data_IF_696986496121
#
_entry.id   IF_696986496121
#
_cell.length_a   1.000
_cell.length_b   1.000
_cell.length_c   1.000
_cell.angle_alpha   90.00
_cell.angle_beta   90.00
_cell.angle_gamma   90.00
#
_symmetry.space_group_name_H-M   'P 1'
#
loop_
_entity.id
_entity.type
_entity.pdbx_description
1 polymer ?
#
# COMPACT_ATOMS: atom_id res chain seq x y z
N UNK A 1 30.61 15.22 -0.69
CA UNK A 1 29.32 15.23 0.09
C UNK A 1 28.65 14.55 -0.95
N UNK A 2 27.67 13.85 -0.73
CA UNK A 2 26.44 13.54 -1.74
C UNK A 2 25.11 14.23 -1.17
N UNK A 3 24.66 14.75 -2.39
CA UNK A 3 22.65 15.20 -1.27
C UNK A 3 21.72 14.79 -2.33
N UNK A 4 21.08 14.41 -1.37
CA UNK A 4 19.66 13.41 -1.58
C UNK A 4 18.98 14.60 -1.60
N UNK A 5 17.92 14.94 -2.64
CA UNK A 5 16.74 15.73 -2.56
C UNK A 5 15.60 14.64 -2.40
N UNK A 6 14.62 15.06 -1.15
CA UNK A 6 13.46 14.49 -1.24
C UNK A 6 12.33 15.72 -1.26
N UNK A 7 12.51 16.68 -1.83
CA UNK A 7 11.31 18.09 -1.84
C UNK A 7 11.73 18.66 -3.21
N UNK A 8 10.67 18.72 -3.84
CA UNK A 8 10.30 20.36 -4.79
C UNK A 8 10.68 21.62 -4.61
N UNK A 9 10.57 21.46 -2.90
CA UNK A 9 10.67 23.22 -2.59
C UNK A 9 11.97 23.68 -2.94
N UNK A 10 12.02 25.03 -3.34
CA UNK A 10 13.21 25.99 -3.12
C UNK A 10 14.43 25.56 -1.80
N UNK A 11 15.58 25.67 -2.25
CA UNK A 11 17.03 25.12 -0.88
C UNK A 11 16.24 26.36 0.36
N UNK A 12 15.88 27.49 0.16
CA UNK A 12 15.59 28.33 1.40
C UNK A 12 14.59 28.42 2.19
N UNK A 13 13.80 27.51 1.64
CA UNK A 13 12.36 26.58 2.48
C UNK A 13 12.66 24.99 2.48
N UNK A 14 13.67 24.68 2.38
CA UNK A 14 14.13 23.38 2.82
C UNK A 14 14.88 23.22 3.68
N UNK A 15 14.62 21.85 4.28
CA UNK A 15 15.67 21.77 5.72
C UNK A 15 16.96 20.60 5.19
N UNK A 16 18.42 21.04 5.60
CA UNK A 16 19.19 20.12 5.46
C UNK A 16 19.74 19.15 6.33
N UNK A 17 19.97 18.06 6.57
CA UNK A 17 20.10 17.51 7.20
C UNK A 17 21.46 16.73 7.03
N UNK A 18 22.52 16.43 7.79
CA UNK A 18 24.25 15.82 7.10
C UNK A 18 24.14 14.63 8.10
N UNK A 19 24.49 13.32 7.45
CA UNK A 19 24.68 12.44 7.91
C UNK A 19 26.30 11.36 7.62
N UNK A 20 26.96 10.81 8.30
CA UNK A 20 27.79 9.64 7.83
C UNK A 20 28.98 10.45 7.51
N UNK A 21 29.09 11.43 8.49
CA UNK A 21 30.68 12.00 9.29
C UNK A 21 30.85 13.46 7.65
N UNK A 22 29.54 13.92 7.18
CA UNK A 22 29.05 14.76 6.32
C UNK A 22 29.19 14.45 4.67
N UNK A 23 29.45 13.14 4.68
CA UNK A 23 29.65 12.59 3.09
C UNK A 23 28.17 12.53 2.75
N UNK A 24 27.07 12.56 3.06
CA UNK A 24 25.44 12.59 2.97
C UNK A 24 24.93 13.59 3.18
N UNK A 25 24.63 14.34 2.47
CA UNK A 25 23.43 15.36 3.32
C UNK A 25 22.41 15.21 2.52
N UNK A 26 20.93 15.47 3.37
CA UNK A 26 19.48 14.85 3.09
C UNK A 26 18.78 16.40 3.20
N UNK A 27 18.40 16.88 1.31
CA UNK A 27 17.51 18.26 1.76
C UNK A 27 15.72 17.57 1.59
N UNK A 28 14.84 18.07 2.63
CA UNK A 28 13.82 17.59 2.97
C UNK A 28 12.80 18.89 3.09
N UNK A 29 11.46 18.79 2.86
CA UNK A 29 10.32 20.18 3.17
C UNK A 29 10.30 20.50 4.25
N UNK A 30 10.38 19.52 5.60
CA UNK A 30 10.37 20.11 7.26
C UNK A 30 10.92 19.16 8.31
N UNK A 31 12.18 18.77 7.13
CA UNK A 31 13.54 17.76 8.19
C UNK A 31 12.72 16.18 8.36
N UNK A 32 13.31 15.51 8.56
CA UNK A 32 13.54 14.12 8.40
C UNK A 32 12.54 13.96 9.17
N UNK A 33 11.67 12.40 9.32
CA UNK A 33 10.73 11.78 10.50
C UNK A 33 12.25 11.02 11.43
N UNK A 34 11.61 10.59 12.87
CA UNK A 34 12.83 10.50 14.08
C UNK A 34 13.25 9.26 13.20
N UNK A 35 12.33 8.22 12.45
CA UNK A 35 13.02 6.76 12.08
C UNK A 35 13.79 7.02 10.87
N UNK A 36 13.73 7.76 10.14
CA UNK A 36 14.28 8.11 8.65
C UNK A 36 15.84 8.21 9.21
N UNK A 37 15.81 9.48 10.48
CA UNK A 37 16.98 9.96 10.63
C UNK A 37 17.60 8.80 11.53
N UNK A 38 17.21 8.31 12.26
CA UNK A 38 18.00 6.76 12.90
C UNK A 38 18.51 5.89 12.36
N UNK A 39 17.65 5.48 10.74
CA UNK A 39 18.07 4.56 10.07
C UNK A 39 19.66 4.92 9.11
N UNK A 40 19.56 6.66 8.89
CA UNK A 40 20.38 6.89 7.71
C UNK A 40 22.08 7.03 9.42
N UNK A 41 21.48 7.58 10.30
CA UNK A 41 22.52 7.97 11.58
C UNK A 41 23.03 6.34 11.64
N UNK A 42 22.17 4.82 11.42
CA UNK A 42 23.22 3.68 11.92
C UNK A 42 23.31 2.98 10.54
N UNK A 43 23.15 3.60 9.67
CA UNK A 43 23.76 2.41 8.19
C UNK A 43 24.63 2.00 7.93
N UNK A 44 25.96 2.74 8.65
CA UNK A 44 27.25 2.04 9.11
C UNK A 44 26.97 0.89 9.61
N UNK A 45 26.77 0.73 10.58
CA UNK A 45 26.27 -1.04 10.94
C UNK A 45 26.02 -1.59 10.42
N UNK A 46 25.53 -1.90 8.79
CA UNK A 46 25.52 -2.80 7.48
C UNK A 46 26.63 -2.98 6.91
N UNK A 47 27.75 -2.38 7.31
CA UNK A 47 29.10 -2.65 6.40
C UNK A 47 29.42 -4.11 7.38
N UNK A 48 29.10 -4.49 8.26
CA UNK A 48 29.12 -6.20 8.82
C UNK A 48 28.39 -6.91 8.22
N UNK A 49 27.12 -6.66 7.77
CA UNK A 49 26.02 -7.72 6.92
C UNK A 49 26.96 -8.70 5.64
N UNK A 50 26.23 -9.61 5.64
CA UNK A 50 26.96 -10.55 4.42
C UNK A 50 27.80 -9.66 3.06
N UNK A 51 27.95 -10.06 1.67
CA UNK A 51 27.56 -9.56 0.53
C UNK A 51 26.63 -9.87 0.15
N UNK A 52 26.17 -8.87 -0.61
CA UNK A 52 24.79 -9.30 -1.94
C UNK A 52 23.64 -8.31 -1.09
N UNK A 53 22.46 -8.36 -2.19
CA UNK A 53 21.43 -7.25 -2.41
C UNK A 53 20.93 -6.63 -1.03
N UNK A 54 20.55 -5.27 -0.87
CA UNK A 54 19.76 -4.93 0.02
C UNK A 54 17.98 -4.71 -0.26
N UNK A 55 17.61 -5.06 0.97
CA UNK A 55 15.93 -4.70 1.12
C UNK A 55 15.50 -3.41 1.77
N UNK A 56 15.33 -2.48 0.87
CA UNK A 56 14.72 -1.24 1.96
C UNK A 56 12.91 -1.84 1.94
N UNK A 57 12.48 -1.74 2.99
CA UNK A 57 10.72 -1.58 3.04
C UNK A 57 10.32 -0.84 4.18
N UNK A 58 9.07 -0.55 3.85
CA UNK A 58 8.43 0.88 4.59
C UNK A 58 8.62 2.13 4.50
N UNK A 59 9.74 2.05 4.00
CA UNK A 59 10.55 3.47 3.69
C UNK A 59 9.46 4.04 2.06
N UNK A 60 9.05 5.19 2.71
CA UNK A 60 8.44 5.66 1.87
C UNK A 60 8.59 7.09 0.62
N UNK A 61 10.02 7.92 1.38
CA UNK A 61 10.26 9.01 0.50
C UNK A 61 11.13 8.84 -0.48
N UNK A 62 11.96 7.25 -0.67
CA UNK A 62 13.47 6.99 -0.89
C UNK A 62 14.65 7.73 -0.54
N UNK A 63 14.36 8.29 -0.04
CA UNK A 63 15.92 9.17 0.99
C UNK A 63 16.90 7.67 1.32
N UNK A 64 16.07 6.73 2.17
CA UNK A 64 16.58 6.02 2.30
C UNK A 64 17.56 5.06 1.47
N UNK A 65 17.02 4.71 0.26
CA UNK A 65 17.37 3.84 -0.18
C UNK A 65 18.53 4.60 -1.46
N UNK A 66 18.46 6.00 -1.81
CA UNK A 66 19.59 6.90 -1.93
C UNK A 66 20.84 6.74 -1.51
N UNK A 67 20.70 6.85 0.27
CA UNK A 67 21.70 7.29 1.46
C UNK A 67 22.53 5.85 1.31
N UNK A 68 21.76 4.34 1.41
CA UNK A 68 22.64 3.12 1.39
C UNK A 68 22.71 2.92 -0.01
N UNK A 69 22.66 3.23 -1.34
CA UNK A 69 23.16 3.19 -2.70
C UNK A 69 24.43 3.49 -2.61
N UNK A 70 24.57 5.18 -2.26
CA UNK A 70 25.94 6.42 -1.71
C UNK A 70 26.93 5.37 -1.15
N UNK A 71 26.49 4.82 0.22
CA UNK A 71 27.46 3.94 1.45
C UNK A 71 27.87 2.28 0.55
N UNK A 72 26.75 1.53 -0.48
CA UNK A 72 27.20 0.34 -0.97
C UNK A 72 26.79 0.55 -1.74
N UNK A 73 27.77 1.05 -2.96
CA UNK A 73 27.68 1.27 -4.83
C UNK A 73 27.52 -0.18 -5.65
N UNK A 74 28.28 -1.24 -4.91
CA UNK A 74 28.12 -2.65 -5.29
C UNK A 74 26.91 -3.42 -5.27
N UNK A 75 26.39 -2.83 -4.26
CA UNK A 75 25.29 -3.32 -3.68
C UNK A 75 24.10 -3.15 -4.29
N UNK A 76 23.00 -4.59 -5.35
CA UNK A 76 21.86 -4.49 -6.12
C UNK A 76 20.61 -3.52 -4.92
N UNK A 77 19.44 -2.96 -4.85
CA UNK A 77 18.90 -2.72 -3.95
C UNK A 77 17.52 -2.79 -4.27
N UNK A 78 16.56 -3.18 -3.60
CA UNK A 78 15.05 -3.48 -3.79
C UNK A 78 14.65 -2.94 -2.56
N UNK A 79 13.84 -1.78 -3.59
CA UNK A 79 13.06 -1.05 -2.47
C UNK A 79 11.31 -1.43 -2.78
N UNK A 80 10.63 -1.63 -1.64
CA UNK A 80 9.09 -1.74 -1.19
C UNK A 80 8.46 -1.17 -1.09
N UNK A 81 7.23 -1.06 -1.15
CA UNK A 81 5.85 -1.09 -0.79
C UNK A 81 4.56 -1.21 -1.01
N UNK A 82 3.65 -2.05 -0.39
CA UNK A 82 2.69 -2.33 -0.73
C UNK A 82 1.46 -1.52 -1.41
N UNK A 83 1.50 0.27 -1.44
CA UNK A 83 0.80 0.93 -1.84
C UNK A 83 1.28 1.75 -3.22
N UNK A 84 0.80 1.72 -4.19
CA UNK A 84 1.18 2.19 -5.32
C UNK A 84 1.20 3.77 -5.13
N UNK A 85 0.80 4.83 -4.36
CA UNK A 85 1.25 5.80 -4.62
C UNK A 85 2.52 6.34 -3.95
N UNK A 86 2.91 5.55 -2.87
CA UNK A 86 4.34 5.24 -1.99
C UNK A 86 5.30 4.69 -3.13
N UNK A 87 4.80 3.65 -3.91
CA UNK A 87 5.90 3.21 -4.66
C UNK A 87 6.44 4.54 -6.41
N UNK A 88 5.43 5.21 -6.58
CA UNK A 88 5.99 6.46 -6.86
C UNK A 88 6.03 7.21 -6.94
N UNK A 89 6.51 7.26 -5.55
CA UNK A 89 7.03 8.61 -4.50
C UNK A 89 8.29 8.34 -4.49
N UNK A 90 8.88 7.15 -4.49
CA UNK A 90 10.02 6.47 -4.24
C UNK A 90 10.73 6.91 -5.60
N UNK A 91 9.82 6.46 -6.70
CA UNK A 91 10.56 6.49 -7.94
C UNK A 91 10.85 7.76 -8.68
N UNK A 92 9.52 8.95 -8.10
CA UNK A 92 9.85 10.08 -8.37
C UNK A 92 11.25 11.11 -7.61
N UNK A 93 11.36 10.29 -6.19
CA UNK A 93 12.65 10.71 -5.72
C UNK A 93 13.86 10.14 -6.34
N UNK A 94 13.70 9.38 -6.76
CA UNK A 94 15.30 8.76 -7.15
C UNK A 94 15.80 9.56 -8.88
N UNK A 95 13.99 9.33 -9.32
CA UNK A 95 14.37 10.33 -10.70
C UNK A 95 14.93 11.67 -10.56
N UNK A 96 14.36 12.41 -9.48
CA UNK A 96 15.17 13.73 -9.10
C UNK A 96 16.19 13.82 -8.27
N UNK A 97 17.32 12.37 -8.44
CA UNK A 97 18.30 12.71 -8.10
C UNK A 97 19.30 11.60 -8.86
N UNK A 98 18.56 11.89 -10.55
CA UNK A 98 19.35 10.77 -11.40
C UNK A 98 18.99 9.81 -11.45
N UNK A 99 18.49 8.97 -10.70
CA UNK A 99 18.89 7.54 -10.59
C UNK A 99 17.68 6.75 -10.73
N UNK A 100 17.53 5.72 -11.79
CA UNK A 100 16.83 5.08 -12.50
C UNK A 100 16.48 4.05 -11.86
N UNK A 101 14.78 3.84 -11.90
CA UNK A 101 14.39 2.81 -11.48
C UNK A 101 13.16 2.23 -12.72
N UNK A 102 12.99 1.28 -11.80
CA UNK A 102 11.77 0.00 -12.85
C UNK A 102 10.64 0.05 -11.34
N UNK A 103 9.37 0.21 -12.11
CA UNK A 103 8.39 -0.21 -11.30
C UNK A 103 8.22 -1.62 -11.44
N UNK A 104 7.90 -2.95 -10.74
CA UNK A 104 7.64 -4.43 -10.50
C UNK A 104 6.28 -4.19 -9.71
N UNK A 105 4.95 -4.82 -10.19
CA UNK A 105 4.22 -5.53 -9.62
C UNK A 105 3.35 -6.71 -9.30
N UNK A 106 2.57 -7.22 -9.08
CA UNK A 106 1.72 -8.65 -9.01
C UNK A 106 1.58 -8.88 -10.24
N UNK A 107 2.17 -10.45 -10.79
CA UNK A 107 1.50 -10.45 -12.45
C UNK A 107 0.28 -10.66 -12.51
N UNK A 108 -0.29 -10.98 -11.42
CA UNK A 108 -2.04 -10.80 -11.44
C UNK A 108 -2.98 -9.60 -11.74
N UNK A 109 -2.33 -8.49 -11.33
CA UNK A 109 -2.57 -7.20 -11.83
C UNK A 109 -2.52 -6.66 -12.71
N UNK A 110 -3.37 -5.86 -13.56
CA UNK A 110 -2.69 -4.62 -14.60
C UNK A 110 -2.77 -3.04 -13.94
N UNK A 111 -1.56 -2.75 -14.04
CA UNK A 111 -1.20 -1.97 -13.40
C UNK A 111 -1.62 -0.50 -14.81
N UNK A 112 -2.89 0.27 -13.82
CA UNK A 112 -3.36 1.89 -14.88
C UNK A 112 -2.18 2.69 -14.69
N UNK A 113 -1.94 2.97 -16.37
CA UNK A 113 -0.57 3.67 -16.49
C UNK A 113 -1.47 5.45 -16.69
N UNK A 114 -0.60 5.85 -16.40
CA UNK A 114 -0.14 8.05 -17.31
C UNK A 114 0.87 8.12 -17.44
N UNK A 115 2.00 7.11 -17.51
CA UNK A 115 3.11 7.37 -17.91
C UNK A 115 3.91 6.04 -18.32
N UNK A 116 4.93 6.12 -19.32
CA UNK A 116 5.33 5.10 -19.41
C UNK A 116 6.77 4.36 -18.22
N UNK A 117 7.09 3.08 -18.46
CA UNK A 117 7.69 2.34 -17.53
C UNK A 117 8.87 2.80 -18.33
N UNK A 118 10.02 3.93 -17.99
CA UNK A 118 11.24 3.87 -18.48
C UNK A 118 11.88 2.90 -18.94
N UNK A 119 12.72 2.65 -19.85
CA UNK A 119 13.62 1.93 -20.09
C UNK A 119 14.33 2.19 -18.98
N UNK A 120 15.49 0.97 -17.95
CA UNK A 120 16.61 1.46 -17.64
C UNK A 120 17.50 0.95 -18.42
N UNK A 121 18.03 2.88 -18.05
CA UNK A 121 19.41 3.01 -18.67
C UNK A 121 20.74 2.95 -17.12
N UNK A 122 21.85 2.38 -17.30
CA UNK A 122 22.74 2.74 -16.45
C UNK A 122 23.19 4.25 -16.79
N UNK A 123 22.56 5.43 -16.07
CA UNK A 123 22.84 7.08 -16.05
C UNK A 123 24.04 6.50 -14.54
N UNK A 124 25.02 7.60 -14.97
CA UNK A 124 26.18 7.69 -14.06
C UNK A 124 26.94 6.64 -12.95
N UNK A 125 27.00 5.61 -13.34
CA UNK A 125 27.67 4.38 -12.57
C UNK A 125 27.26 4.13 -11.45
N UNK A 126 25.67 4.69 -11.20
CA UNK A 126 24.79 3.94 -10.07
C UNK A 126 24.40 2.85 -10.22
N UNK A 127 24.06 1.92 -9.03
CA UNK A 127 23.19 0.91 -9.13
C UNK A 127 22.05 1.36 -9.87
N UNK A 128 21.20 0.79 -10.29
CA UNK A 128 19.98 0.36 -10.96
C UNK A 128 19.25 -0.06 -9.62
N UNK A 129 18.03 1.18 -8.56
CA UNK A 129 17.17 0.71 -7.72
C UNK A 129 15.94 0.22 -8.27
N UNK A 130 15.52 -1.76 -8.27
CA UNK A 130 14.25 -1.86 -8.21
C UNK A 130 13.24 -1.34 -7.32
N UNK A 131 11.90 -1.03 -7.30
CA UNK A 131 10.85 -0.36 -6.84
C UNK A 131 9.77 -1.21 -6.52
N UNK A 132 9.62 -1.92 -5.60
CA UNK A 132 8.43 -3.15 -6.01
C UNK A 132 7.18 -2.44 -5.47
N UNK A 133 5.97 -2.62 -5.85
CA UNK A 133 4.68 -2.41 -5.36
C UNK A 133 3.50 -3.99 -5.77
N UNK A 134 3.85 -4.34 -4.90
CA UNK A 134 3.89 -6.28 -4.57
C UNK A 134 2.82 -6.84 -3.03
N UNK A 135 2.09 -7.39 -3.61
CA UNK A 135 1.82 -8.03 -2.21
C UNK A 135 2.17 -8.78 -1.35
N UNK A 136 3.87 -9.25 -1.47
CA UNK A 136 4.86 -9.79 -0.63
C UNK A 136 5.92 -9.18 -0.98
N UNK A 137 7.17 -8.73 -0.19
CA UNK A 137 8.46 -8.76 -0.65
C UNK A 137 9.22 -9.57 -1.18
N UNK A 138 9.73 -8.87 -2.14
CA UNK A 138 10.40 -9.21 -3.16
C UNK A 138 11.08 -10.52 -2.75
N UNK A 139 11.44 -11.63 -3.89
CA UNK A 139 12.34 -12.65 -2.86
C UNK A 139 13.90 -12.65 -2.78
N UNK A 140 14.34 -13.16 -2.12
CA UNK A 140 15.37 -12.74 -1.84
C UNK A 140 16.53 -14.09 -2.14
N UNK A 141 17.68 -14.37 -1.11
CA UNK A 141 18.48 -13.47 -0.34
C UNK A 141 18.66 -12.75 -1.00
N UNK A 142 18.72 -11.52 0.67
CA UNK A 142 19.53 -10.69 0.87
C UNK A 142 19.97 -10.22 1.71
N UNK A 143 21.60 -9.61 1.93
CA UNK A 143 22.59 -9.65 2.46
C UNK A 143 21.90 -8.95 4.17
N UNK A 144 21.47 -7.78 3.58
CA UNK A 144 20.53 -7.19 4.93
C UNK A 144 19.57 -5.94 4.36
N UNK A 145 18.81 -6.27 5.30
CA UNK A 145 17.10 -5.00 5.28
C UNK A 145 17.67 -3.35 5.76
N UNK A 146 16.80 -2.80 5.54
CA UNK A 146 16.29 -1.53 6.48
C UNK A 146 15.07 -1.63 6.30
N UNK A 147 14.39 -0.99 7.48
CA UNK A 147 13.08 -1.54 7.55
C UNK A 147 12.34 -0.34 8.78
N UNK A 148 11.49 0.71 8.26
CA UNK A 148 10.81 1.41 9.46
C UNK A 148 8.88 1.29 9.11
N UNK A 149 8.65 1.56 10.48
CA UNK A 149 7.50 2.00 10.43
C UNK A 149 6.73 3.03 11.07
N UNK A 150 5.63 4.24 9.78
CA UNK A 150 5.32 5.02 10.59
C UNK A 150 4.05 5.45 11.31
N UNK A 151 4.57 5.88 12.50
CA UNK A 151 3.09 5.65 13.03
C UNK A 151 1.67 6.44 12.54
N UNK A 152 0.62 5.19 13.02
CA UNK A 152 -0.99 5.49 12.61
C UNK A 152 -1.41 5.12 11.06
N UNK A 153 -0.13 4.80 10.16
CA UNK A 153 -0.27 3.82 8.76
C UNK A 153 0.03 2.90 8.70
N UNK A 154 1.25 2.44 9.97
CA UNK A 154 1.27 0.69 10.19
C UNK A 154 0.48 0.09 11.57
N UNK A 155 0.15 -0.85 10.92
CA UNK A 155 -0.43 -1.78 12.51
C UNK A 155 0.36 -2.45 12.99
N UNK A 156 0.21 -3.01 14.62
CA UNK A 156 1.69 -3.42 14.98
C UNK A 156 1.39 -4.87 14.50
N UNK A 157 0.63 -5.61 13.94
CA UNK A 157 0.30 -6.76 12.96
C UNK A 157 1.06 -6.72 12.18
N UNK A 158 0.70 -6.04 10.99
CA UNK A 158 1.71 -5.68 9.40
C UNK A 158 2.89 -5.37 9.75
N UNK A 159 3.25 -4.91 11.26
CA UNK A 159 5.06 -4.89 11.23
C UNK A 159 5.34 -6.01 11.73
N UNK A 160 4.82 -6.40 12.15
CA UNK A 160 5.20 -8.49 12.60
C UNK A 160 5.13 -9.07 11.72
N UNK A 161 3.88 -8.81 10.66
CA UNK A 161 4.04 -9.83 9.35
C UNK A 161 5.17 -9.69 8.40
N UNK A 162 5.64 -8.01 8.37
CA UNK A 162 6.68 -7.56 7.46
C UNK A 162 8.01 -8.26 7.97
N UNK A 163 8.31 -8.47 9.36
CA UNK A 163 9.36 -8.46 9.88
C UNK A 163 9.90 -10.36 9.80
N UNK A 164 8.65 -10.76 9.71
CA UNK A 164 9.10 -12.36 9.33
C UNK A 164 9.29 -12.87 7.89
N UNK A 165 8.34 -11.21 7.03
CA UNK A 165 8.59 -11.72 5.52
C UNK A 165 10.11 -11.11 5.38
N UNK A 166 10.66 -10.36 6.20
CA UNK A 166 11.99 -9.53 5.96
C UNK A 166 13.03 -10.43 6.34
N UNK A 167 12.86 -11.64 7.18
CA UNK A 167 13.36 -12.54 8.44
C UNK A 167 13.78 -13.46 6.75
N UNK A 168 12.21 -13.92 6.19
CA UNK A 168 12.20 -15.28 5.16
C UNK A 168 13.50 -15.05 4.06
N UNK A 169 13.47 -13.82 3.74
CA UNK A 169 13.96 -12.79 2.77
C UNK A 169 15.66 -12.67 2.55
N UNK A 170 16.02 -12.72 4.17
CA UNK A 170 17.77 -12.30 4.47
C UNK A 170 18.57 -13.93 4.14
N UNK A 171 19.32 -13.86 3.94
CA UNK A 171 20.81 -14.62 3.92
C UNK A 171 20.65 -15.03 5.26
N UNK A 172 20.83 -16.02 5.98
CA UNK A 172 21.56 -16.91 7.31
C UNK A 172 23.10 -16.13 7.60
N UNK A 173 22.54 -15.81 8.73
CA UNK A 173 23.43 -14.49 9.48
C UNK A 173 23.49 -12.59 9.11
N UNK A 174 22.57 -12.75 7.64
CA UNK A 174 22.17 -10.87 7.33
C UNK A 174 21.32 -10.29 8.24
N UNK A 175 21.50 -8.99 8.08
CA UNK A 175 21.12 -8.32 9.18
C UNK A 175 19.86 -7.07 8.92
N UNK A 176 19.11 -6.89 9.83
CA UNK A 176 18.29 -5.94 9.86
C UNK A 176 17.98 -4.62 10.94
N UNK A 177 18.14 -3.58 10.45
CA UNK A 177 18.56 -1.91 10.38
C UNK A 177 16.97 -1.78 10.76
N UNK A 178 16.34 -2.34 11.36
CA UNK A 178 14.74 -1.46 11.83
C UNK A 178 15.04 -0.19 12.43
N UNK A 179 13.92 0.75 12.52
CA UNK A 179 13.76 2.25 12.92
C UNK A 179 11.97 2.03 13.32
N UNK A 180 11.30 1.94 14.45
CA UNK A 180 9.99 2.06 14.59
C UNK A 180 9.28 3.23 15.88
N UNK A 181 8.15 3.84 15.35
CA UNK A 181 8.04 4.73 16.78
C UNK A 181 6.63 3.69 17.27
N UNK A 182 7.09 3.31 18.15
CA UNK A 182 6.08 2.49 19.27
C UNK A 182 6.97 2.17 20.42
N UNK A 183 6.21 1.47 21.73
CA UNK A 183 6.63 1.09 22.70
C UNK A 183 7.55 0.10 22.44
N UNK A 184 9.16 0.09 22.64
CA UNK A 184 10.18 -0.66 22.23
C UNK A 184 9.70 -1.77 23.06
N UNK A 185 9.62 -2.21 24.59
CA UNK A 185 9.40 -3.74 25.14
C UNK A 185 9.14 -4.83 24.48
N UNK A 186 7.45 -4.19 23.74
CA UNK A 186 7.23 -5.66 23.17
C UNK A 186 7.26 -6.09 21.61
N UNK A 187 7.89 -4.88 21.04
CA UNK A 187 8.54 -4.92 19.76
C UNK A 187 9.69 -5.79 19.73
N UNK A 188 10.42 -5.42 20.77
CA UNK A 188 12.14 -6.12 20.70
C UNK A 188 11.89 -7.08 21.40
N UNK A 189 11.24 -7.67 22.20
CA UNK A 189 10.73 -9.29 22.29
C UNK A 189 10.66 -9.90 21.02
N UNK A 190 9.78 -8.97 20.31
CA UNK A 190 9.43 -10.02 19.27
C UNK A 190 10.61 -10.17 17.94
N UNK A 191 10.79 -8.79 17.95
CA UNK A 191 12.22 -8.68 16.93
C UNK A 191 12.98 -10.01 17.47
N UNK A 192 13.77 -9.82 18.82
CA UNK A 192 14.67 -11.07 19.37
C UNK A 192 13.99 -12.52 18.96
N UNK A 193 12.61 -12.75 18.84
CA UNK A 193 12.03 -14.01 18.54
C UNK A 193 12.06 -14.34 17.40
N UNK A 194 11.84 -13.36 16.34
CA UNK A 194 12.09 -13.53 14.75
C UNK A 194 13.65 -13.63 14.34
N UNK A 195 14.53 -13.07 14.88
CA UNK A 195 15.76 -13.23 14.27
C UNK A 195 16.95 -13.59 15.05
N UNK A 196 16.95 -13.62 16.31
CA UNK A 196 17.75 -14.19 17.35
C UNK A 196 18.26 -13.79 18.13
N UNK A 197 19.28 -13.14 17.48
CA UNK A 197 20.35 -11.82 17.57
C UNK A 197 19.80 -10.05 17.77
N UNK A 198 19.71 -9.38 18.83
CA UNK A 198 19.63 -7.82 18.43
C UNK A 198 20.42 -7.05 19.31
N UNK A 199 20.21 -6.50 18.86
CA UNK A 199 21.81 -4.82 19.73
C UNK A 199 20.15 -3.80 19.48
N UNK A 200 20.12 -2.92 20.23
CA UNK A 200 19.50 -1.77 20.51
C UNK A 200 20.57 -0.62 20.02
N UNK A 201 20.29 0.16 19.10
CA UNK A 201 20.78 1.38 18.60
C UNK A 201 20.38 2.50 19.29
N UNK A 202 19.07 2.80 19.56
CA UNK A 202 18.27 3.84 20.12
C UNK A 202 16.90 3.15 21.00
N UNK A 203 16.48 3.95 21.99
CA UNK A 203 15.53 3.69 22.48
C UNK A 203 15.45 4.91 23.62
N UNK A 204 13.67 5.69 22.57
CA UNK A 204 13.53 7.10 23.43
C UNK A 204 11.95 6.71 23.26
N UNK A 205 11.20 7.11 24.71
CA UNK A 205 9.87 6.72 24.59
C UNK A 205 9.30 7.24 23.21
N UNK A 206 8.45 6.12 22.56
CA UNK A 206 7.57 6.36 21.29
C UNK A 206 8.81 6.09 20.17
N UNK A 207 10.30 5.56 20.32
CA UNK A 207 10.82 5.46 19.28
C UNK A 207 12.03 4.45 19.58
N UNK A 208 12.08 3.16 18.76
CA UNK A 208 13.65 2.62 18.69
C UNK A 208 13.94 2.47 17.20
N UNK A 209 15.22 1.93 17.60
CA UNK A 209 16.39 1.76 16.34
C UNK A 209 17.22 0.46 17.05
N UNK A 210 16.92 -0.55 16.07
CA UNK A 210 18.17 -1.69 16.57
C UNK A 210 18.31 -2.53 15.13
N UNK A 211 19.07 -3.19 15.65
CA UNK A 211 19.84 -4.25 14.43
C UNK A 211 19.61 -5.94 14.89
N UNK A 212 19.18 -6.54 14.12
CA UNK A 212 18.93 -8.42 14.51
C UNK A 212 19.48 -8.47 13.23
N UNK A 213 20.12 -9.66 13.83
CA UNK A 213 20.87 -10.80 12.63
C UNK A 213 19.96 -12.18 12.81
N UNK A 214 19.92 -12.60 11.78
CA UNK A 214 19.31 -13.66 11.12
C UNK A 214 19.43 -14.70 11.94
N UNK A 215 19.20 -16.11 12.37
CA UNK A 215 20.09 -17.13 13.22
C UNK A 215 19.13 -18.35 12.48
N UNK A 216 19.71 -18.98 11.18
CA UNK A 216 18.74 -19.70 10.72
C UNK A 216 16.97 -19.87 10.14
N UNK A 217 16.62 -20.54 10.10
CA UNK A 217 14.71 -20.33 9.19
C UNK A 217 13.93 -20.39 10.63
N UNK A 218 13.01 -19.62 10.52
CA UNK A 218 12.14 -19.53 11.46
C UNK A 218 11.32 -20.77 11.52
N UNK A 219 11.69 -21.32 13.16
CA UNK A 219 10.67 -22.99 12.99
C UNK A 219 9.38 -22.64 12.83
N UNK A 220 8.70 -21.62 12.93
CA UNK A 220 7.08 -21.40 13.05
C UNK A 220 6.72 -19.96 12.67
N UNK A 221 6.61 -20.00 11.20
CA UNK A 221 6.01 -18.56 11.05
C UNK A 221 4.52 -18.38 11.03
N UNK A 222 4.08 -17.25 11.25
CA UNK A 222 2.70 -16.77 11.91
C UNK A 222 1.77 -16.53 10.24
N UNK A 223 0.72 -17.19 10.57
CA UNK A 223 -0.20 -16.60 9.31
C UNK A 223 -0.47 -15.43 9.83
N UNK A 224 -0.49 -14.50 9.32
CA UNK A 224 -1.40 -13.04 10.04
C UNK A 224 -2.44 -12.52 8.92
N UNK A 225 -3.28 -13.36 8.04
CA UNK A 225 -4.33 -13.46 7.35
C UNK A 225 -5.32 -13.93 8.25
N UNK A 226 -6.51 -13.21 8.13
CA UNK A 226 -7.65 -13.31 8.91
C UNK A 226 -8.98 -13.40 7.55
N UNK A 227 -9.82 -14.73 8.32
CA UNK A 227 -11.09 -15.01 7.49
C UNK A 227 -12.19 -14.81 8.18
N UNK A 228 -13.16 -14.53 7.65
CA UNK A 228 -14.60 -13.97 8.58
C UNK A 228 -15.78 -14.36 7.37
N UNK A 229 -16.90 -14.41 7.55
CA UNK A 229 -18.49 -14.66 7.09
C UNK A 229 -19.03 -13.34 6.13
N UNK A 230 -18.93 -13.27 5.57
CA UNK A 230 -19.66 -12.01 4.80
C UNK A 230 -21.45 -12.55 4.04
N UNK A 231 -21.87 -11.94 3.97
CA UNK A 231 -23.67 -12.16 3.16
C UNK A 231 -24.20 -10.62 3.20
N UNK A 232 -24.69 -10.85 1.89
CA UNK A 232 -25.90 -9.87 1.76
C UNK A 232 -27.29 -10.24 2.07
N UNK A 233 -28.12 -9.86 2.58
CA UNK A 233 -29.52 -10.40 3.30
C UNK A 233 -30.12 -11.08 2.45
N UNK A 234 -30.65 -12.63 2.95
CA UNK A 234 -31.40 -13.35 2.15
C UNK A 234 -30.27 -14.84 1.50
N UNK A 235 -28.97 -14.26 1.28
CA UNK A 235 -28.03 -15.29 0.98
C UNK A 235 -27.19 -16.04 1.45
N UNK A 236 -26.31 -17.20 1.27
CA UNK A 236 -25.89 -17.57 2.19
C UNK A 236 -24.33 -17.07 2.54
N UNK A 237 -24.12 -16.51 3.50
CA UNK A 237 -22.40 -16.16 3.97
C UNK A 237 -21.32 -17.12 2.98
N UNK A 238 -20.56 -16.17 2.67
CA UNK A 238 -19.02 -16.82 2.08
C UNK A 238 -18.09 -16.75 2.94
N UNK A 239 -17.11 -17.29 3.31
CA UNK A 239 -15.72 -16.79 3.81
C UNK A 239 -15.36 -15.81 3.09
N UNK A 240 -14.49 -14.66 4.09
CA UNK A 240 -13.39 -13.86 3.03
C UNK A 240 -12.34 -13.32 3.65
N UNK A 241 -10.92 -13.50 3.51
CA UNK A 241 -10.07 -13.58 3.82
C UNK A 241 -9.77 -12.17 3.53
N UNK A 242 -8.57 -11.51 4.57
CA UNK A 242 -8.18 -10.21 4.48
C UNK A 242 -6.70 -10.43 5.20
N UNK A 243 -6.06 -9.17 4.47
CA UNK A 243 -4.62 -9.83 4.82
C UNK A 243 -3.96 -8.37 5.92
N UNK A 244 -2.87 -8.74 6.52
CA UNK A 244 -2.76 -6.76 7.23
C UNK A 244 -2.76 -5.59 6.63
N UNK A 245 -2.32 -4.93 7.23
CA UNK A 245 -2.87 -2.94 6.39
C UNK A 245 -3.78 -3.12 5.55
N UNK A 246 -4.62 -3.89 4.99
CA UNK A 246 -5.80 -4.03 4.57
C UNK A 246 -6.88 -3.79 5.03
N UNK A 247 -8.19 -2.46 4.27
CA UNK A 247 -8.61 -1.74 5.34
C UNK A 247 -10.04 -3.39 5.49
N UNK A 248 -10.69 -3.05 6.83
CA UNK A 248 -11.63 -4.33 7.24
C UNK A 248 -10.39 -5.61 7.35
N UNK A 249 -9.72 -5.36 7.67
CA UNK A 249 -9.02 -6.75 8.28
C UNK A 249 -9.49 -7.27 9.66
N UNK A 250 -9.56 -8.34 9.33
CA UNK A 250 -10.31 -9.51 10.20
C UNK A 250 -11.63 -9.60 10.76
N UNK A 251 -12.56 -8.32 10.27
CA UNK A 251 -14.14 -8.40 10.02
C UNK A 251 -14.46 -7.59 9.04
N UNK A 252 -15.87 -7.72 8.56
CA UNK A 252 -16.32 -7.00 7.68
C UNK A 252 -16.79 -5.91 8.00
N UNK A 253 -16.50 -4.64 6.82
CA UNK A 253 -16.78 -3.20 7.55
C UNK A 253 -18.16 -3.15 7.74
N UNK A 254 -18.57 -2.08 8.28
CA UNK A 254 -20.45 -2.48 8.40
C UNK A 254 -20.59 -1.05 7.02
N UNK A 255 -20.15 -0.47 6.81
CA UNK A 255 -20.24 1.04 5.79
C UNK A 255 -19.85 -0.03 4.66
N UNK A 256 -19.12 -0.72 4.35
CA UNK A 256 -18.73 -1.53 2.75
C UNK A 256 -20.02 -2.90 3.17
N UNK A 257 -20.53 -3.37 3.73
CA UNK A 257 -22.12 -4.10 4.02
C UNK A 257 -23.36 -2.97 3.35
N UNK A 258 -23.01 -1.97 4.36
CA UNK A 258 -24.18 -0.67 3.98
C UNK A 258 -24.35 -0.44 2.78
N UNK A 259 -23.13 -0.12 1.68
CA UNK A 259 -22.79 0.29 0.32
C UNK A 259 -23.52 -1.06 -0.87
N UNK A 260 -23.03 -2.51 0.06
CA UNK A 260 -22.93 -3.82 -0.73
C UNK A 260 -24.62 -4.21 -0.72
N UNK A 261 -25.40 -3.57 0.59
CA UNK A 261 -26.77 -3.98 0.75
C UNK A 261 -27.91 -3.08 -0.39
N UNK A 262 -26.88 -1.90 -0.34
CA UNK A 262 -28.23 -0.70 -1.57
C UNK A 262 -27.69 -0.77 -2.82
N UNK A 263 -26.36 -1.09 -3.33
CA UNK A 263 -25.95 -1.52 -4.88
C UNK A 263 -26.51 -3.27 -4.90
N UNK A 264 -27.11 -4.25 -4.47
CA UNK A 264 -27.23 -5.24 -4.85
C UNK A 264 -28.99 -4.77 -5.35
N UNK A 265 -29.28 -3.51 -4.66
CA UNK A 265 -31.05 -3.24 -4.90
C UNK A 265 -31.49 -3.83 -6.60
N UNK A 266 -30.39 -2.47 -7.18
CA UNK A 266 -30.42 -2.02 -8.16
C UNK A 266 -29.89 -2.75 -9.51
N UNK A 267 -29.22 -3.57 -8.48
CA UNK A 267 -27.79 -4.70 -9.89
C UNK A 267 -28.40 -5.47 -10.44
N UNK A 268 -28.41 -5.68 -12.13
CA UNK A 268 -29.22 -6.81 -12.43
C UNK A 268 -28.02 -7.68 -13.19
N UNK A 269 -28.44 -8.82 -13.13
CA UNK A 269 -27.66 -9.95 -14.39
C UNK A 269 -26.97 -9.26 -15.66
N UNK A 270 -25.79 -9.61 -15.74
CA UNK A 270 -24.58 -9.27 -16.57
C UNK A 270 -24.16 -7.96 -16.56
N UNK A 271 -24.68 -6.76 -15.71
CA UNK A 271 -23.88 -5.82 -15.47
C UNK A 271 -22.21 -5.43 -15.32
N UNK A 272 -21.78 -4.86 -15.48
CA UNK A 272 -20.42 -4.47 -14.89
C UNK A 272 -20.26 -3.54 -13.82
N UNK A 273 -19.83 -3.78 -13.01
CA UNK A 273 -19.31 -2.75 -11.87
C UNK A 273 -18.07 -2.55 -11.57
N UNK A 274 -17.76 -1.32 -10.69
CA UNK A 274 -16.44 -1.21 -10.74
C UNK A 274 -16.51 -1.17 -9.23
N UNK A 275 -15.40 -1.67 -8.40
CA UNK A 275 -15.53 -1.72 -7.36
C UNK A 275 -14.28 -0.47 -6.59
N UNK A 276 -14.38 0.17 -6.33
CA UNK A 276 -12.82 1.23 -6.05
C UNK A 276 -12.65 1.25 -4.50
N UNK A 277 -11.38 1.18 -4.71
CA UNK A 277 -10.61 1.02 -3.09
C UNK A 277 -11.81 -0.15 -2.42
N UNK A 278 -11.53 -1.36 -3.45
CA UNK A 278 -12.05 -2.49 -3.20
C UNK A 278 -11.39 -3.21 -1.75
N UNK A 279 -10.57 -3.03 -1.41
CA UNK A 279 -9.68 -3.99 0.02
C UNK A 279 -9.72 -5.39 -0.23
N UNK A 280 -10.33 -6.28 0.94
CA UNK A 280 -10.51 -7.03 0.56
C UNK A 280 -11.31 -7.96 -0.61
N UNK A 281 -12.18 -7.15 -1.06
CA UNK A 281 -13.37 -7.12 -2.22
C UNK A 281 -14.81 -7.50 -2.03
N UNK A 282 -14.95 -7.38 -0.42
CA UNK A 282 -16.13 -7.06 0.12
C UNK A 282 -17.20 -6.64 -0.28
N UNK A 283 -16.96 -6.03 -0.83
CA UNK A 283 -18.14 -5.15 -1.50
C UNK A 283 -18.57 -5.96 -3.67
N UNK A 284 -17.54 -5.69 -4.06
CA UNK A 284 -17.14 -6.34 -5.49
C UNK A 284 -17.21 -7.67 -5.45
N UNK A 285 -17.05 -8.48 -4.16
CA UNK A 285 -17.91 -10.45 -4.04
C UNK A 285 -18.77 -10.58 -3.78
N UNK A 286 -19.32 -9.73 -2.96
CA UNK A 286 -21.08 -9.81 -2.43
C UNK A 286 -21.78 -9.45 -3.66
N UNK A 287 -21.65 -8.23 -4.46
CA UNK A 287 -22.17 -8.23 -5.47
C UNK A 287 -22.00 -9.33 -7.26
N UNK A 288 -20.72 -9.47 -7.13
CA UNK A 288 -20.62 -10.87 -8.16
C UNK A 288 -21.56 -12.09 -7.65
N UNK A 289 -21.62 -12.49 -6.58
CA UNK A 289 -22.39 -13.68 -5.86
C UNK A 289 -23.83 -13.26 -6.05
N UNK A 290 -24.19 -12.27 -6.00
CA UNK A 290 -25.85 -11.92 -5.84
C UNK A 290 -26.79 -11.79 -6.97
N UNK A 291 -25.68 -11.94 -8.18
CA UNK A 291 -26.51 -11.84 -9.41
C UNK A 291 -25.57 -13.05 -10.66
N UNK A 292 -26.08 -13.53 -11.27
CA UNK A 292 -25.33 -14.31 -12.75
C UNK A 292 -25.17 -13.59 -13.60
N UNK A 293 -23.93 -13.90 -14.13
CA UNK A 293 -22.92 -12.98 -15.22
C UNK A 293 -22.50 -11.57 -14.91
N UNK A 294 -23.06 -11.10 -13.63
CA UNK A 294 -22.24 -9.77 -12.87
C UNK A 294 -20.40 -9.63 -13.40
N UNK A 295 -19.80 -9.05 -14.17
CA UNK A 295 -18.81 -8.91 -13.95
C UNK A 295 -18.13 -7.94 -12.93
N UNK A 296 -17.06 -7.33 -12.16
CA UNK A 296 -16.57 -6.46 -10.97
C UNK A 296 -15.16 -6.28 -11.35
N UNK A 297 -14.78 -4.93 -12.25
CA UNK A 297 -13.39 -4.52 -12.33
C UNK A 297 -13.20 -3.85 -10.84
N UNK A 298 -12.38 -4.41 -10.14
CA UNK A 298 -11.59 -4.16 -8.73
C UNK A 298 -10.37 -3.68 -8.88
N UNK A 299 -10.42 -2.30 -8.12
CA UNK A 299 -9.17 -1.01 -8.58
C UNK A 299 -9.00 -0.84 -6.53
N UNK A 300 -7.48 -0.70 -6.50
CA UNK A 300 -6.79 -0.71 -5.58
C UNK A 300 -5.79 0.05 -5.66
N UNK A 301 -5.00 0.81 -4.70
CA UNK A 301 -4.07 1.80 -4.96
C UNK A 301 -3.03 0.79 -4.14
N UNK A 302 -3.43 -0.67 -3.12
CA UNK A 302 -2.80 -1.51 -2.59
C UNK A 302 -2.75 -2.48 -2.78
N UNK A 303 -1.28 -3.30 -3.25
CA UNK A 303 -1.06 -4.75 -4.02
C UNK A 303 -1.68 -5.58 -3.14
N UNK A 304 -2.20 -5.51 -1.47
CA UNK A 304 -2.32 -6.76 -0.68
C UNK A 304 -4.20 -6.59 -0.64
N UNK A 305 -4.33 -5.79 -1.09
CA UNK A 305 -5.84 -5.61 -1.11
C UNK A 305 -6.29 -6.60 -2.30
N UNK A 306 -4.96 -6.39 -3.54
CA UNK A 306 -5.79 -7.00 -4.82
C UNK A 306 -5.52 -8.50 -4.62
N UNK A 307 -4.55 -8.95 -3.76
CA UNK A 307 -4.26 -10.09 -3.55
C UNK A 307 -5.00 -10.59 -2.07
N UNK A 308 -5.75 -10.37 -1.42
CA UNK A 308 -6.94 -10.83 -0.53
C UNK A 308 -8.04 -10.84 -1.31
N UNK A 309 -8.32 -9.73 -2.85
CA UNK A 309 -9.22 -10.01 -3.47
C UNK A 309 -9.29 -11.22 -4.32
N UNK A 310 -8.24 -11.13 -5.04
CA UNK A 310 -8.00 -12.22 -5.80
C UNK A 310 -8.26 -13.61 -4.99
N UNK A 311 -7.75 -13.93 -3.95
CA UNK A 311 -7.92 -15.30 -2.95
C UNK A 311 -9.32 -15.22 -2.72
N UNK A 312 -10.15 -14.44 -2.70
CA UNK A 312 -11.57 -14.66 -2.63
C UNK A 312 -12.57 -15.02 -3.69
N UNK A 313 -11.84 -14.17 -4.34
CA UNK A 313 -12.14 -14.68 -5.79
C UNK A 313 -11.82 -15.85 -6.34
N UNK A 314 -10.83 -16.47 -6.02
CA UNK A 314 -10.38 -18.01 -6.36
C UNK A 314 -11.29 -18.66 -5.68
N UNK A 315 -11.21 -18.64 -3.96
CA UNK A 315 -12.29 -19.52 -3.01
C UNK A 315 -13.33 -19.76 -3.84
N UNK A 316 -14.06 -19.05 -4.50
CA UNK A 316 -15.54 -18.86 -4.40
C UNK A 316 -16.03 -18.68 -6.02
N UNK A 317 -14.87 -19.53 -6.49
CA UNK A 317 -15.07 -19.63 -8.25
C UNK A 317 -15.47 -17.96 -9.39
N UNK A 318 -15.42 -17.29 -8.44
CA UNK A 318 -15.47 -15.38 -9.66
C UNK A 318 -14.37 -15.43 -10.33
N UNK A 319 -13.17 -15.68 -10.64
CA UNK A 319 -11.86 -14.86 -10.79
C UNK A 319 -12.22 -14.78 -12.32
N UNK A 320 -13.06 -15.66 -13.32
CA UNK A 320 -13.27 -15.51 -14.37
C UNK A 320 -14.37 -14.09 -14.94
N UNK A 321 -14.73 -14.17 -13.91
CA UNK A 321 -16.10 -12.78 -14.09
C UNK A 321 -15.02 -11.38 -13.41
N UNK A 322 -13.88 -11.55 -13.05
CA UNK A 322 -13.26 -10.43 -12.36
C UNK A 322 -12.17 -9.52 -13.17
N UNK A 323 -11.75 -8.73 -13.13
CA UNK A 323 -10.52 -7.53 -13.42
C UNK A 323 -9.82 -6.82 -11.98
N UNK A 324 -9.20 -7.12 -12.10
CA UNK A 324 -8.04 -6.54 -10.56
C UNK A 324 -6.88 -5.33 -11.57
N UNK A 325 -7.39 -4.34 -11.24
CA UNK A 325 -6.21 -2.96 -11.41
C UNK A 325 -5.72 -2.87 -10.29
N UNK A 326 -4.42 -2.42 -10.71
CA UNK A 326 -3.79 -1.89 -9.67
C UNK A 326 -3.55 0.12 -9.71
N UNK A 327 -3.82 0.81 -9.11
CA UNK A 327 -3.80 2.35 -9.70
C UNK A 327 -4.26 3.26 -8.37
N UNK A 328 -3.29 4.29 -8.26
CA UNK A 328 -3.48 5.40 -7.24
C UNK A 328 -3.94 6.97 -8.27
N UNK A 329 -4.39 6.56 -9.12
CA UNK A 329 -5.05 8.16 -9.91
C UNK A 329 -6.74 7.44 -10.42
N UNK A 330 -7.41 6.48 -9.82
CA UNK A 330 -8.18 6.22 -10.67
C UNK A 330 -8.59 5.26 -11.76
N UNK A 331 -9.32 5.23 -13.15
CA UNK A 331 -9.51 4.84 -13.87
C UNK A 331 -9.31 5.89 -15.27
N UNK A 332 -8.72 5.92 -16.64
CA UNK A 332 -8.93 6.90 -17.09
C UNK A 332 -10.14 7.30 -18.06
N UNK A 333 -11.10 8.40 -18.43
CA UNK A 333 -12.18 8.46 -18.86
C UNK A 333 -12.23 7.34 -20.58
N UNK A 334 -11.55 6.90 -20.84
CA UNK A 334 -10.97 5.91 -22.23
C UNK A 334 -11.16 4.44 -21.56
N UNK A 335 -11.26 4.40 -19.74
CA UNK A 335 -11.63 2.83 -19.14
C UNK A 335 -12.97 2.23 -20.06
N UNK A 336 -13.16 0.88 -20.01
CA UNK A 336 -14.16 0.11 -19.73
C UNK A 336 -15.47 1.31 -19.23
N UNK A 337 -16.39 1.22 -19.84
CA UNK A 337 -17.59 1.52 -18.95
C UNK A 337 -18.09 1.02 -18.12
N UNK A 338 -18.68 1.21 -17.13
CA UNK A 338 -19.52 0.61 -16.21
C UNK A 338 -21.08 0.72 -15.93
N UNK A 339 -21.55 0.03 -15.31
CA UNK A 339 -23.15 0.37 -14.82
C UNK A 339 -23.57 0.18 -13.75
N UNK A 340 -22.58 0.40 -12.94
CA UNK A 340 -22.51 0.33 -11.26
C UNK A 340 -21.06 0.66 -10.87
N UNK A 341 -20.89 2.08 -10.21
CA UNK A 341 -19.90 2.19 -9.72
C UNK A 341 -20.24 2.06 -7.68
N UNK A 342 -19.28 1.36 -7.31
CA UNK A 342 -19.49 1.40 -5.65
C UNK A 342 -17.77 1.47 -5.26
N UNK A 343 -17.83 2.96 -4.35
CA UNK A 343 -16.96 3.30 -3.39
C UNK A 343 -17.31 3.68 -1.91
N UNK A 344 -16.48 3.02 -1.07
CA UNK A 344 -15.95 3.37 0.39
C UNK A 344 -15.15 4.45 0.61
N UNK A 345 -14.96 5.73 -0.43
CA UNK A 345 -13.65 6.83 -0.12
C UNK A 345 -13.51 7.00 1.61
N UNK A 346 -12.40 7.04 1.50
CA UNK A 346 -11.40 8.12 2.93
C UNK A 346 -12.09 9.17 2.72
N UNK A 347 -12.31 9.49 4.04
CA UNK A 347 -12.55 11.08 4.49
C UNK A 347 -11.41 12.15 4.91
N UNK A 348 -10.64 11.41 5.47
CA UNK A 348 -9.45 11.97 6.06
C UNK A 348 -8.28 13.04 5.08
N UNK A 349 -8.61 13.13 4.38
CA UNK A 349 -7.34 14.06 2.81
C UNK A 349 -8.16 15.21 2.67
N UNK A 350 -9.18 16.44 3.06
CA UNK A 350 -9.64 17.25 2.78
C UNK A 350 -10.51 16.98 1.47
N UNK A 351 -11.00 15.31 1.41
CA UNK A 351 -11.92 14.97 0.40
C UNK A 351 -11.32 14.35 -0.70
N UNK A 352 -10.21 14.92 -1.20
CA UNK A 352 -8.79 15.00 -2.43
C UNK A 352 -9.06 13.11 -3.13
N UNK A 353 -9.38 12.68 -2.04
CA UNK A 353 -9.36 11.09 -2.68
C UNK A 353 -11.49 10.73 -2.53
N UNK A 354 -11.90 11.40 -2.14
CA UNK A 354 -13.43 11.35 -2.16
C UNK A 354 -14.05 11.97 -3.53
N UNK A 355 -13.26 13.08 -3.87
CA UNK A 355 -13.15 13.29 -5.56
C UNK A 355 -12.60 12.97 -6.07
N UNK A 356 -11.22 12.23 -6.08
CA UNK A 356 -11.14 11.17 -7.06
C UNK A 356 -12.33 9.83 -7.45
N UNK A 357 -13.27 9.52 -6.45
CA UNK A 357 -13.40 8.47 -6.38
C UNK A 357 -14.92 9.05 -7.74
N UNK A 358 -15.17 10.08 -6.75
CA UNK A 358 -16.73 11.04 -7.56
C UNK A 358 -16.21 10.87 -9.07
N UNK A 359 -15.05 11.59 -9.24
CA UNK A 359 -14.54 12.23 -10.43
C UNK A 359 -14.52 10.57 -11.49
N UNK A 360 -13.90 9.53 -10.77
CA UNK A 360 -13.94 8.14 -11.53
C UNK A 360 -14.93 7.83 -11.80
N UNK A 361 -15.31 7.78 -10.89
CA UNK A 361 -17.55 7.09 -11.09
C UNK A 361 -17.88 8.15 -12.16
N UNK A 362 -17.74 9.06 -12.23
CA UNK A 362 -18.31 10.02 -13.41
C UNK A 362 -17.99 9.80 -14.94
N UNK A 363 -16.58 9.49 -15.16
CA UNK A 363 -15.55 9.72 -15.89
C UNK A 363 -16.25 7.89 -16.88
N UNK A 364 -16.15 7.20 -15.94
CA UNK A 364 -16.74 5.67 -16.04
C UNK A 364 -17.71 4.90 -16.29
N UNK A 365 -18.91 5.82 -15.87
CA UNK A 365 -19.98 5.13 -15.87
C UNK A 365 -20.87 5.20 -17.39
N UNK A 366 -21.87 4.44 -17.72
CA UNK A 366 -22.53 4.62 -18.73
C UNK A 366 -23.28 5.52 -18.09
N UNK A 367 -24.07 6.66 -19.40
CA UNK A 367 -25.64 7.06 -19.39
C UNK A 367 -26.41 6.30 -18.75
N UNK A 368 -26.75 6.59 -17.42
CA UNK A 368 -27.83 5.73 -16.64
C UNK A 368 -27.16 5.05 -15.71
N UNK A 369 -26.09 5.02 -15.34
CA UNK A 369 -25.32 3.86 -14.65
C UNK A 369 -25.43 4.60 -13.56
N UNK A 370 -25.06 3.67 -12.44
CA UNK A 370 -25.20 4.04 -11.15
C UNK A 370 -23.88 4.49 -10.62
N UNK A 371 -24.01 5.51 -9.42
CA UNK A 371 -22.69 5.69 -8.57
C UNK A 371 -23.00 5.72 -7.07
N UNK A 372 -22.63 4.48 -6.38
CA UNK A 372 -23.02 4.31 -5.05
C UNK A 372 -21.57 4.76 -4.14
N UNK A 373 -21.65 5.79 -3.04
CA UNK A 373 -20.63 5.99 -2.10
C UNK A 373 -20.85 6.01 -0.68
N UNK A 374 -20.49 5.49 0.17
CA UNK A 374 -20.71 5.15 1.37
C UNK A 374 -19.97 6.00 2.27
N UNK A 375 -20.38 6.74 3.36
CA UNK A 375 -20.07 7.72 4.31
C UNK A 375 -20.31 7.79 5.62
N UNK A 376 -19.97 7.77 6.50
CA UNK A 376 -20.45 7.80 8.22
C UNK A 376 -21.41 9.10 8.13
N UNK A 377 -20.64 9.98 8.06
CA UNK A 377 -21.55 11.64 7.78
C UNK A 377 -21.35 12.06 6.10
N UNK A 378 -22.73 11.98 5.31
CA UNK A 378 -22.99 11.97 3.79
C UNK A 378 -23.43 13.36 3.76
N UNK A 379 -23.21 14.53 4.18
CA UNK A 379 -23.34 16.00 3.84
C UNK A 379 -22.17 16.38 2.89
N UNK A 380 -20.98 16.38 3.43
CA UNK A 380 -19.79 16.84 2.36
C UNK A 380 -19.85 16.03 1.16
N UNK A 381 -19.83 14.77 1.59
CA UNK A 381 -19.57 14.00 0.64
C UNK A 381 -20.80 13.98 -0.68
N UNK A 382 -22.04 14.22 -0.56
CA UNK A 382 -23.17 14.33 -1.16
C UNK A 382 -23.10 15.85 -1.53
N UNK A 383 -22.62 16.88 -1.21
CA UNK A 383 -22.60 18.12 -1.60
C UNK A 383 -21.58 17.60 -3.27
N UNK A 384 -20.43 17.40 -2.78
CA UNK A 384 -19.76 16.64 -4.27
C UNK A 384 -19.85 16.08 -4.74
N UNK A 385 -20.49 14.49 -4.57
CA UNK A 385 -21.48 13.91 -5.65
C UNK A 385 -22.41 14.63 -6.28
N UNK A 386 -23.63 15.08 -6.02
CA UNK A 386 -24.64 16.37 -6.26
C UNK A 386 -23.38 17.75 -7.77
N UNK A 387 -22.85 17.97 -6.98
CA UNK A 387 -21.74 19.41 -7.67
C UNK A 387 -21.47 18.60 -9.30
N UNK A 388 -20.96 16.91 -9.22
CA UNK A 388 -20.15 15.98 -10.50
C UNK A 388 -21.78 15.74 -11.30
N UNK A 389 -22.66 14.87 -10.40
CA UNK A 389 -23.63 14.30 -11.03
C UNK A 389 -25.12 15.25 -11.00
N UNK A 390 -25.33 16.57 -10.91
CA UNK A 390 -26.45 17.19 -10.45
C UNK A 390 -27.20 16.57 -9.54
N UNK A 391 -27.51 16.12 -9.11
CA UNK A 391 -27.79 15.18 -7.85
C UNK A 391 -27.84 13.86 -7.30
N UNK A 392 -27.64 13.84 -5.56
CA UNK A 392 -27.55 13.50 -4.84
C UNK A 392 -28.63 13.05 -3.75
N UNK A 393 -28.76 11.58 -3.89
CA UNK A 393 -30.19 11.17 -3.20
C UNK A 393 -29.19 10.87 -1.80
N UNK A 394 -29.89 10.67 -0.37
CA UNK A 394 -28.79 9.93 0.57
C UNK A 394 -29.80 8.72 1.07
N UNK A 395 -29.36 7.07 1.45
CA UNK A 395 -30.08 6.42 1.97
C UNK A 395 -28.97 6.02 3.23
N UNK A 396 -30.14 5.71 4.19
CA UNK A 396 -29.73 5.07 5.13
C UNK A 396 -30.18 3.72 5.34
N UNK A 397 -28.47 3.65 5.99
CA UNK A 397 -28.26 1.62 5.97
C UNK A 397 -27.08 1.19 7.11
N UNK A 398 -27.16 0.28 7.68
CA UNK A 398 -26.63 -0.56 8.67
C UNK A 398 -26.03 1.16 9.65
N UNK A 399 -26.82 2.52 9.91
CA UNK A 399 -25.65 3.13 10.34
C UNK A 399 -25.28 4.14 9.66
N UNK A 400 -24.75 3.58 7.82
CA UNK A 400 -24.10 4.50 7.39
C UNK A 400 -25.22 4.99 6.36
N UNK A 401 -24.78 6.09 5.86
CA UNK A 401 -25.22 7.10 5.01
C UNK A 401 -24.80 6.65 3.44
N UNK A 402 -25.53 5.75 2.56
CA UNK A 402 -24.96 5.39 0.93
C UNK A 402 -25.28 6.56 -0.11
N UNK A 403 -24.63 7.39 -0.54
CA UNK A 403 -25.21 8.39 -1.34
C UNK A 403 -25.12 8.23 -2.61
N UNK A 404 -26.14 7.82 -3.27
CA UNK A 404 -26.74 7.72 -4.98
C UNK A 404 -26.81 8.67 -5.89
N UNK A 405 -26.17 8.41 -7.24
CA UNK A 405 -26.36 9.55 -8.22
C UNK A 405 -26.90 8.74 -9.66
N UNK A 406 -26.86 9.26 -10.52
CA UNK A 406 -27.46 8.32 -11.96
C UNK A 406 -26.32 9.60 -12.97
N UNK A 407 -25.76 9.05 -13.60
CA UNK A 407 -24.74 9.46 -14.84
C UNK A 407 -25.54 10.03 -15.90
#
# INVERSE_FOLDING_TARGET
>A
MYTIRITDRPKNRAVTETFLDGTIAVVSRSGLNATERLLLTHLPHLDAAPDGALLIAGNRSGGIALAAAARFPERALACHAFDLHHARAIQRTLAANETSSRLAHDPFVRLCSDAANGAAGTANGRPAIAVHCTSALPEGPYAAALFMSTPGTTSGELVLDQLEEIHARLADGGLCLLACETDSAALLKQVRAIFGTLSVRFDKKGVCCCIAKKKGVLARPRDFSATFPASLPGLAPCPLISLPGVFCHRRPDTGGLALAEVAARDLAPGQHVLDMGCGCGLVGVLLARSQPNVRVTFLDSHARALAATRRNLESLGLLDRATLLLSDSGLPHSAARFDLFAGNPPYYSDFRIAELFIQTAFDTLNRGGLCLTVAKSAHALQERQAARFGQAEILSRRGYSVIKSIR
#
